data_IF_827859569897
#
_entry.id   IF_827859569897
#
_cell.length_a   1.000
_cell.length_b   1.000
_cell.length_c   1.000
_cell.angle_alpha   90.00
_cell.angle_beta   90.00
_cell.angle_gamma   90.00
#
_symmetry.space_group_name_H-M   'P 1'
#
loop_
_entity.id
_entity.type
_entity.pdbx_description
1 polymer ?
#
# COMPACT_ATOMS: atom_id res chain seq x y z
N UNK A 1 5.15 -2.22 -28.08
CA UNK A 1 4.21 -1.95 -27.15
C UNK A 1 5.61 -2.06 -26.12
N UNK A 2 6.31 -1.18 -24.80
CA UNK A 2 7.47 -0.71 -23.84
C UNK A 2 7.17 -1.61 -22.08
N UNK A 3 7.92 -3.11 -22.17
CA UNK A 3 7.54 -4.01 -20.94
C UNK A 3 7.52 -2.66 -19.78
N UNK A 4 6.64 -2.60 -19.06
CA UNK A 4 7.03 -1.39 -17.45
C UNK A 4 6.45 -2.34 -16.72
N UNK A 5 6.88 -2.46 -15.49
CA UNK A 5 6.83 -3.23 -14.63
C UNK A 5 7.32 -2.43 -13.01
N UNK A 6 6.81 -1.73 -12.60
CA UNK A 6 7.34 -0.51 -11.42
C UNK A 6 6.79 -2.07 -9.55
N UNK A 7 6.01 -3.08 -9.96
CA UNK A 7 5.60 -3.81 -8.90
C UNK A 7 5.03 -2.99 -7.83
N UNK A 8 4.49 -2.01 -8.10
CA UNK A 8 3.15 -1.26 -6.64
C UNK A 8 2.48 -2.35 -6.17
N UNK A 9 2.19 -3.21 -6.63
CA UNK A 9 0.91 -3.69 -6.27
C UNK A 9 1.51 -4.94 -5.43
N UNK A 10 2.55 -5.39 -5.60
CA UNK A 10 3.43 -6.40 -4.97
C UNK A 10 3.71 -5.70 -3.27
N UNK A 11 4.55 -4.33 -3.59
CA UNK A 11 5.04 -4.19 -2.45
C UNK A 11 3.63 -3.57 -1.30
N UNK A 12 2.44 -2.99 -1.97
CA UNK A 12 1.25 -2.99 -0.89
C UNK A 12 0.88 -4.23 -0.22
N UNK A 13 0.73 -5.36 -1.10
CA UNK A 13 0.77 -6.46 -0.22
C UNK A 13 1.52 -7.06 0.48
N UNK A 14 3.11 -6.84 -0.16
CA UNK A 14 4.01 -7.56 1.08
C UNK A 14 3.79 -6.41 2.52
N UNK A 15 3.80 -5.36 2.24
CA UNK A 15 3.28 -3.98 3.42
C UNK A 15 2.68 -4.44 4.35
N UNK A 16 1.36 -4.72 4.03
CA UNK A 16 0.17 -5.81 4.40
C UNK A 16 0.42 -6.93 5.36
N UNK A 17 1.26 -7.86 4.95
CA UNK A 17 1.61 -9.02 5.30
C UNK A 17 2.16 -8.81 6.43
N UNK A 18 3.42 -7.94 6.07
CA UNK A 18 4.51 -7.08 7.31
C UNK A 18 3.59 -6.61 8.43
N UNK A 19 2.98 -5.75 8.29
CA UNK A 19 2.23 -5.16 9.33
C UNK A 19 1.04 -6.17 10.06
N UNK A 20 0.18 -7.18 9.00
CA UNK A 20 -0.44 -8.18 10.11
C UNK A 20 0.63 -9.49 10.90
N UNK A 21 1.76 -9.79 10.41
CA UNK A 21 2.92 -10.37 10.72
C UNK A 21 3.49 -10.24 12.13
N UNK A 22 2.83 -9.12 12.52
CA UNK A 22 3.35 -8.65 14.08
C UNK A 22 2.30 -8.74 15.00
N UNK A 23 1.23 -9.67 14.69
CA UNK A 23 0.20 -10.18 15.70
C UNK A 23 0.53 -11.29 16.62
N UNK A 24 -0.03 -11.33 17.76
CA UNK A 24 0.28 -12.48 18.48
C UNK A 24 -0.39 -12.99 19.11
N UNK A 25 -0.73 -13.95 19.54
CA UNK A 25 -1.83 -15.01 20.22
C UNK A 25 -1.54 -15.50 21.58
N UNK A 26 -1.98 -15.38 22.83
CA UNK A 26 -1.59 -16.50 23.71
C UNK A 26 -2.37 -17.60 23.59
N UNK A 27 -1.06 -18.95 23.53
CA UNK A 27 -1.38 -20.10 23.77
C UNK A 27 -2.43 -20.26 25.24
N UNK A 28 -2.72 -21.72 25.04
CA UNK A 28 -3.54 -22.45 26.32
C UNK A 28 -2.40 -21.80 27.59
N UNK A 29 -1.35 -22.40 27.53
CA UNK A 29 -0.10 -21.94 28.59
C UNK A 29 0.30 -20.53 28.91
N UNK A 30 -0.21 -20.05 28.18
CA UNK A 30 -0.03 -18.40 28.75
C UNK A 30 1.01 -17.66 27.64
N UNK A 31 1.77 -18.57 26.38
CA UNK A 31 2.82 -18.20 26.27
C UNK A 31 2.43 -17.69 24.65
N UNK A 32 3.05 -16.34 24.26
CA UNK A 32 2.69 -15.65 23.28
C UNK A 32 3.68 -16.01 21.91
N UNK A 33 2.73 -16.30 21.39
CA UNK A 33 3.15 -17.00 19.68
C UNK A 33 2.18 -16.05 18.61
N UNK A 34 3.56 -15.47 18.03
CA UNK A 34 3.64 -14.79 16.88
C UNK A 34 2.36 -15.58 15.69
N UNK A 35 1.05 -14.66 15.05
CA UNK A 35 0.74 -15.40 14.03
C UNK A 35 1.30 -15.38 12.83
N UNK A 36 1.51 -16.73 11.86
CA UNK A 36 2.34 -16.80 10.75
C UNK A 36 0.89 -15.79 9.53
N UNK A 37 1.37 -15.24 8.90
CA UNK A 37 0.81 -14.74 7.74
C UNK A 37 1.33 -15.14 6.23
N UNK A 38 0.16 -15.52 5.64
CA UNK A 38 0.40 -16.11 4.20
C UNK A 38 -0.33 -15.40 2.85
N UNK A 39 0.43 -15.24 1.73
CA UNK A 39 -0.84 -14.57 0.66
C UNK A 39 -1.00 -15.73 0.19
N UNK A 40 -2.30 -15.71 -0.15
CA UNK A 40 -3.33 -17.08 -0.87
C UNK A 40 -4.89 -16.77 -0.43
N UNK A 41 -5.74 -16.87 -1.65
CA UNK A 41 -6.35 -17.31 -1.84
C UNK A 41 -7.09 -18.87 0.01
N UNK A 42 -8.71 -18.64 -0.06
CA UNK A 42 -8.88 -19.71 0.66
C UNK A 42 -8.29 -21.00 0.41
N UNK A 43 -8.79 -21.56 -1.02
CA UNK A 43 -8.80 -22.66 -1.66
C UNK A 43 -6.59 -22.60 -1.63
N UNK A 44 -6.04 -21.83 -1.39
CA UNK A 44 -4.50 -22.34 -1.36
C UNK A 44 -4.10 -22.37 0.30
N UNK A 45 -4.82 -21.91 1.14
CA UNK A 45 -4.86 -21.80 2.63
C UNK A 45 -5.62 -23.44 3.14
N UNK A 46 -6.56 -23.67 2.45
CA UNK A 46 -6.68 -25.04 2.94
C UNK A 46 -6.29 -26.49 2.39
N UNK A 47 -5.15 -26.09 1.02
CA UNK A 47 -4.31 -26.90 0.55
C UNK A 47 -3.27 -26.82 1.71
N UNK A 48 -2.72 -25.56 1.70
CA UNK A 48 -1.58 -25.66 2.74
C UNK A 48 -2.14 -26.68 4.35
N UNK A 49 -3.44 -26.24 5.35
CA UNK A 49 -3.77 -26.95 5.89
C UNK A 49 -3.82 -28.06 5.89
N UNK A 50 -3.70 -28.88 4.86
CA UNK A 50 -3.91 -30.47 4.16
C UNK A 50 -2.66 -31.08 4.07
N UNK A 51 -1.66 -30.52 3.61
CA UNK A 51 -0.26 -30.53 3.38
C UNK A 51 0.36 -30.48 4.81
N UNK A 52 -0.06 -30.24 5.49
CA UNK A 52 1.03 -29.80 6.93
C UNK A 52 0.12 -30.21 7.76
N UNK A 53 0.13 -31.54 7.32
CA UNK A 53 -0.89 -32.08 8.71
C UNK A 53 0.35 -33.77 8.85
N UNK A 54 1.13 -33.55 7.62
CA UNK A 54 2.63 -34.77 8.03
C UNK A 54 3.28 -33.32 9.27
N UNK A 55 3.70 -34.66 10.18
CA UNK A 55 4.41 -34.36 11.24
C UNK A 55 5.54 -33.32 11.67
N UNK A 56 5.92 -32.75 11.11
CA UNK A 56 7.15 -31.57 10.85
C UNK A 56 6.83 -30.10 10.94
N UNK A 57 5.61 -29.53 11.59
CA UNK A 57 5.99 -28.63 11.67
C UNK A 57 5.01 -27.61 12.06
N UNK A 58 4.92 -26.14 11.62
CA UNK A 58 4.03 -24.91 12.13
C UNK A 58 2.95 -25.15 12.32
N UNK A 59 2.10 -24.83 13.06
CA UNK A 59 0.75 -24.94 13.71
C UNK A 59 0.05 -24.86 12.69
N UNK A 60 -0.49 -25.47 11.98
CA UNK A 60 -1.65 -25.11 10.99
C UNK A 60 -3.02 -23.59 10.71
N UNK A 61 -2.94 -23.61 12.43
CA UNK A 61 -3.76 -22.41 12.92
C UNK A 61 -3.16 -22.47 14.55
N UNK A 62 -3.32 -21.22 14.93
CA UNK A 62 -4.38 -20.02 13.79
C UNK A 62 -3.32 -19.46 12.87
N UNK A 63 -3.85 -18.68 11.91
CA UNK A 63 -3.11 -18.20 10.58
C UNK A 63 -3.69 -17.07 10.11
N UNK A 64 -2.92 -16.03 9.10
CA UNK A 64 -3.87 -15.06 8.61
C UNK A 64 -3.53 -15.64 7.19
N UNK A 65 -4.53 -15.01 6.13
CA UNK A 65 -4.61 -15.59 4.68
C UNK A 65 -5.21 -14.25 4.07
N UNK A 66 -4.09 -13.55 3.08
CA UNK A 66 -3.95 -12.31 2.85
C UNK A 66 -4.09 -12.61 1.04
N UNK A 67 -5.45 -12.01 0.38
CA UNK A 67 -5.49 -12.01 -0.77
C UNK A 67 -6.09 -10.85 -1.30
N UNK A 68 -5.98 -10.37 -2.53
CA UNK A 68 -6.46 -9.43 -3.41
C UNK A 68 -7.90 -9.84 -3.84
N UNK A 69 -8.52 -9.48 -3.60
CA UNK A 69 -10.58 -9.76 -4.29
C UNK A 69 -11.09 -8.25 -5.06
N UNK A 70 -10.15 -7.71 -5.09
CA UNK A 70 -10.96 -6.48 -6.06
C UNK A 70 -9.72 -5.48 -6.74
N UNK A 71 -9.78 -4.70 -7.69
CA UNK A 71 -9.15 -4.04 -8.05
C UNK A 71 -10.21 -3.02 -9.57
N UNK A 72 -10.43 -1.52 -8.86
CA UNK A 72 -11.24 -1.12 -9.48
C UNK A 72 -11.14 0.27 -9.92
N UNK A 73 -11.15 0.84 -10.64
CA UNK A 73 -10.88 2.10 -10.98
C UNK A 73 -11.85 3.18 -10.45
N UNK A 74 -11.65 4.07 -9.35
CA UNK A 74 -12.08 5.19 -8.55
C UNK A 74 -12.49 6.07 -9.84
N UNK A 75 -13.52 6.34 -10.14
CA UNK A 75 -14.35 7.17 -11.13
C UNK A 75 -14.20 8.67 -10.39
N UNK A 76 -14.76 8.57 -9.67
CA UNK A 76 -14.65 9.64 -8.04
C UNK A 76 -13.41 10.82 -8.03
N UNK A 77 -12.75 10.49 -7.73
CA UNK A 77 -11.17 10.33 -7.98
C UNK A 77 -10.14 10.78 -8.91
N UNK A 78 -11.03 10.55 -9.84
CA UNK A 78 -10.43 11.01 -11.53
C UNK A 78 -10.16 12.13 -11.82
N UNK A 79 -9.11 12.62 -11.84
CA UNK A 79 -8.33 14.57 -11.95
C UNK A 79 -9.16 15.00 -12.58
N UNK A 80 -9.09 16.06 -12.98
CA UNK A 80 -9.60 17.24 -13.98
C UNK A 80 -9.58 17.28 -15.45
N UNK A 81 -10.70 17.14 -16.61
CA UNK A 81 -10.02 17.55 -17.75
C UNK A 81 -9.30 18.57 -18.20
N UNK A 82 -8.80 19.46 -16.97
CA UNK A 82 -8.32 20.99 -17.17
C UNK A 82 -6.49 20.10 -16.98
N UNK A 83 -6.34 19.10 -16.78
CA UNK A 83 -4.66 18.21 -15.97
C UNK A 83 -4.00 18.84 -17.53
N UNK A 84 -2.85 19.64 -16.93
CA UNK A 84 -1.89 20.15 -17.90
C UNK A 84 -1.22 19.30 -17.91
N UNK A 85 -0.65 18.18 -18.89
CA UNK A 85 0.59 16.98 -18.33
C UNK A 85 1.80 17.68 -19.28
N UNK A 86 1.96 18.56 -20.16
CA UNK A 86 3.14 19.13 -20.52
C UNK A 86 3.12 21.32 -19.95
N UNK A 87 4.33 20.95 -19.21
CA UNK A 87 4.65 22.21 -18.69
C UNK A 87 5.62 22.82 -19.66
N UNK A 88 5.53 23.77 -20.13
CA UNK A 88 6.57 24.51 -20.84
C UNK A 88 7.64 25.84 -20.17
N UNK A 89 8.83 25.50 -19.90
CA UNK A 89 9.49 26.49 -18.95
C UNK A 89 10.68 27.22 -19.43
N UNK A 90 10.31 28.24 -19.68
CA UNK A 90 11.28 28.91 -20.27
C UNK A 90 11.99 29.85 -18.62
N UNK A 91 13.53 29.90 -18.80
CA UNK A 91 14.25 30.73 -18.24
C UNK A 91 14.63 32.02 -18.62
N UNK A 92 14.57 33.26 -17.87
CA UNK A 92 14.82 34.54 -18.01
C UNK A 92 15.59 34.84 -16.78
N UNK A 93 16.85 35.32 -18.11
CA UNK A 93 18.24 36.13 -17.21
C UNK A 93 17.52 37.54 -16.44
N UNK A 94 17.79 37.16 -14.80
CA UNK A 94 17.24 38.51 -14.13
C UNK A 94 18.80 39.32 -14.32
N UNK A 95 18.33 40.94 -14.04
CA UNK A 95 19.29 41.84 -14.54
C UNK A 95 19.08 42.38 -12.44
N UNK A 96 20.15 42.04 -11.92
CA UNK A 96 20.08 42.88 -10.42
C UNK A 96 20.34 44.37 -11.11
N UNK A 97 20.92 44.85 -11.97
CA UNK A 97 21.22 46.15 -11.98
C UNK A 97 20.19 47.20 -12.01
N UNK A 98 18.84 46.93 -13.11
CA UNK A 98 17.75 46.97 -13.85
C UNK A 98 16.97 46.72 -13.03
N UNK A 99 16.93 46.12 -11.85
CA UNK A 99 15.61 45.25 -11.45
C UNK A 99 15.02 44.35 -12.31
N UNK A 100 15.22 44.21 -13.37
CA UNK A 100 13.87 43.42 -14.22
C UNK A 100 14.60 41.74 -14.89
N UNK A 101 13.71 42.00 -16.10
CA UNK A 101 14.00 40.38 -16.93
C UNK A 101 14.49 40.94 -17.93
N UNK A 102 15.73 40.21 -18.33
CA UNK A 102 16.31 40.49 -19.52
C UNK A 102 15.34 39.63 -20.81
N UNK A 103 14.83 40.68 -22.25
CA UNK A 103 14.28 39.56 -23.17
C UNK A 103 15.15 38.53 -23.86
N UNK A 104 16.38 38.46 -23.07
CA UNK A 104 17.43 37.15 -24.06
C UNK A 104 16.48 35.65 -23.23
N UNK A 105 16.06 35.17 -23.98
CA UNK A 105 15.50 33.62 -23.51
C UNK A 105 17.18 32.67 -23.60
N UNK A 106 16.75 32.03 -21.62
CA UNK A 106 17.65 31.11 -21.31
C UNK A 106 16.98 29.60 -22.06
N UNK A 107 17.65 28.91 -21.15
CA UNK A 107 17.42 27.35 -21.15
C UNK A 107 15.69 27.20 -21.56
N UNK A 108 15.25 26.52 -22.33
CA UNK A 108 14.06 25.69 -22.57
C UNK A 108 13.86 24.38 -21.73
N UNK A 109 13.02 24.40 -20.74
CA UNK A 109 12.86 23.06 -20.09
C UNK A 109 11.39 22.75 -20.30
N UNK A 110 10.80 21.01 -20.79
CA UNK A 110 9.61 20.74 -20.62
C UNK A 110 9.24 19.79 -19.68
N UNK A 111 8.63 20.17 -18.67
CA UNK A 111 8.34 19.30 -16.93
C UNK A 111 6.52 18.30 -17.72
N UNK A 112 6.96 16.84 -18.21
CA UNK A 112 5.81 16.18 -18.37
C UNK A 112 5.51 15.51 -16.83
N UNK A 113 4.32 15.65 -16.71
CA UNK A 113 4.10 14.84 -15.44
C UNK A 113 2.91 13.93 -16.17
N UNK A 114 3.05 12.82 -15.92
CA UNK A 114 1.67 11.92 -15.89
C UNK A 114 0.99 11.52 -14.92
N UNK A 115 -0.40 11.68 -15.76
CA UNK A 115 -1.63 11.66 -14.74
C UNK A 115 -1.63 10.24 -13.94
N UNK A 116 -1.88 10.38 -12.73
CA UNK A 116 -2.45 9.60 -11.66
C UNK A 116 -3.35 9.31 -11.87
N UNK A 117 -3.28 7.49 -12.35
CA UNK A 117 -4.99 6.87 -12.41
C UNK A 117 -5.45 6.67 -10.77
N UNK A 118 -6.54 6.72 -10.33
CA UNK A 118 -6.72 6.30 -9.24
C UNK A 118 -7.35 4.83 -8.84
N UNK A 119 -6.90 3.87 -8.65
CA UNK A 119 -7.80 2.23 -8.16
C UNK A 119 -7.62 2.53 -6.57
N UNK A 120 -9.03 1.66 -6.28
CA UNK A 120 -9.66 1.33 -4.99
C UNK A 120 -8.85 -0.48 -5.02
N UNK A 121 -7.37 -0.73 -4.49
CA UNK A 121 -7.20 -1.89 -4.25
C UNK A 121 -8.22 -3.13 -3.14
N UNK A 122 -9.07 -3.75 -3.20
CA UNK A 122 -9.33 -4.43 -2.25
C UNK A 122 -8.84 -5.48 -1.87
N UNK A 123 -8.22 -5.62 -0.34
CA UNK A 123 -7.72 -6.97 -0.07
C UNK A 123 -8.07 -7.52 1.24
N UNK A 124 -8.08 -8.17 1.23
CA UNK A 124 -9.37 -9.30 2.16
C UNK A 124 -7.64 -10.27 3.22
N UNK A 125 -8.33 -10.21 4.48
CA UNK A 125 -7.64 -10.46 5.29
C UNK A 125 -8.38 -11.64 5.94
N UNK A 126 -8.24 -13.16 5.98
CA UNK A 126 -8.83 -13.53 6.60
C UNK A 126 -8.37 -14.65 7.78
N UNK A 127 -8.77 -14.44 8.55
CA UNK A 127 -8.53 -14.87 10.51
C UNK A 127 -8.56 -16.17 10.32
N UNK A 128 -7.99 -18.03 10.27
CA UNK A 128 -8.06 -19.25 10.56
C UNK A 128 -7.52 -19.68 11.86
N UNK A 129 -8.72 -19.83 12.32
CA UNK A 129 -8.22 -20.37 13.76
C UNK A 129 -9.10 -21.66 14.06
N UNK A 130 -8.50 -22.68 14.89
CA UNK A 130 -9.28 -23.50 15.68
C UNK A 130 -10.04 -23.01 16.73
N UNK A 131 -9.60 -22.29 17.64
CA UNK A 131 -10.28 -22.19 18.61
C UNK A 131 -10.53 -20.12 18.72
N UNK A 132 -11.74 -20.18 19.39
CA UNK A 132 -12.11 -18.91 19.59
C UNK A 132 -12.09 -18.00 20.30
N UNK A 133 -11.55 -18.27 20.80
CA UNK A 133 -10.48 -16.95 21.97
C UNK A 133 -8.95 -16.44 21.28
N UNK A 134 -8.45 -17.13 20.42
CA UNK A 134 -7.35 -16.94 19.83
C UNK A 134 -7.76 -16.15 18.49
N UNK A 135 -8.96 -16.12 18.37
CA UNK A 135 -9.92 -15.65 16.60
C UNK A 135 -9.96 -14.18 17.07
N UNK A 136 -10.22 -13.94 18.62
CA UNK A 136 -10.95 -13.04 19.19
C UNK A 136 -9.61 -12.00 19.07
N UNK A 137 -8.39 -12.55 20.32
CA UNK A 137 -7.34 -11.96 20.82
C UNK A 137 -6.84 -11.38 19.17
N UNK A 138 -6.52 -11.84 18.27
CA UNK A 138 -6.09 -11.59 17.04
C UNK A 138 -7.29 -10.48 16.14
N UNK A 139 -8.28 -10.46 16.43
CA UNK A 139 -9.38 -9.47 15.85
C UNK A 139 -9.18 -8.43 16.35
N UNK A 140 -9.04 -8.35 17.67
CA UNK A 140 -9.30 -7.09 18.86
C UNK A 140 -8.16 -6.42 18.33
N UNK A 141 -6.61 -7.04 18.27
CA UNK A 141 -5.52 -6.56 17.68
C UNK A 141 -5.91 -5.84 16.49
N UNK A 142 -6.12 -6.41 15.40
CA UNK A 142 -6.42 -6.14 14.08
C UNK A 142 -7.80 -4.63 14.30
N UNK A 143 -8.66 -4.75 15.01
CA UNK A 143 -9.54 -3.76 15.35
C UNK A 143 -8.76 -2.31 16.02
N UNK A 144 -8.35 -2.46 16.99
CA UNK A 144 -7.40 -1.36 17.66
C UNK A 144 -6.69 -0.32 16.52
N UNK A 145 -5.55 -1.32 15.50
CA UNK A 145 -5.06 -0.50 14.40
C UNK A 145 -5.68 0.34 13.52
N UNK A 146 -7.11 -0.41 13.11
CA UNK A 146 -7.53 0.36 12.13
C UNK A 146 -8.83 1.19 12.83
N UNK A 147 -8.28 2.51 13.33
CA UNK A 147 -9.50 3.36 13.63
C UNK A 147 -9.46 4.81 13.19
N UNK A 148 -10.00 5.43 12.33
CA UNK A 148 -11.16 4.17 11.02
C UNK A 148 -10.14 3.74 10.12
N UNK A 149 -8.87 4.57 9.79
CA UNK A 149 -7.75 3.92 8.99
C UNK A 149 -6.60 4.07 9.12
N UNK A 150 -5.62 3.08 8.43
CA UNK A 150 -4.01 2.90 8.99
C UNK A 150 -3.68 3.35 7.77
N UNK A 151 -2.54 4.68 8.37
CA UNK A 151 -1.91 5.62 7.24
C UNK A 151 -0.37 4.69 7.38
N UNK A 152 0.01 3.89 5.90
CA UNK A 152 1.41 3.15 6.01
C UNK A 152 2.36 3.92 4.85
N UNK A 153 3.18 4.43 5.51
CA UNK A 153 4.50 5.20 5.00
C UNK A 153 5.18 3.80 4.23
N UNK A 154 5.73 4.55 3.17
CA UNK A 154 6.32 3.65 2.22
C UNK A 154 7.87 4.11 1.84
N UNK A 155 8.50 4.31 2.94
CA UNK A 155 10.01 4.65 2.53
C UNK A 155 10.54 4.29 1.57
N UNK A 156 10.21 3.53 0.29
CA UNK A 156 10.82 2.96 -0.58
C UNK A 156 11.31 4.60 -1.82
N UNK A 157 12.54 5.07 -1.11
CA UNK A 157 13.19 6.21 -2.30
C UNK A 157 12.56 7.00 -3.36
N UNK A 158 11.22 6.93 -3.09
CA UNK A 158 10.40 7.69 -3.98
C UNK A 158 10.15 8.79 -3.05
N UNK A 159 10.59 10.08 -3.13
CA UNK A 159 9.75 11.47 -2.44
C UNK A 159 8.75 11.09 -2.91
N UNK A 160 7.62 10.81 -1.58
CA UNK A 160 6.47 11.27 -1.66
C UNK A 160 5.70 10.07 -2.44
N UNK A 161 5.07 9.16 -1.51
CA UNK A 161 3.95 8.46 -1.11
C UNK A 161 3.27 8.09 0.21
N UNK A 162 2.70 9.52 0.19
CA UNK A 162 1.82 9.96 1.31
C UNK A 162 0.53 9.58 1.10
N UNK A 163 -0.42 7.97 1.49
CA UNK A 163 -1.15 7.35 0.75
C UNK A 163 -2.14 7.69 2.00
N UNK A 164 -2.62 9.29 2.45
CA UNK A 164 -3.73 9.09 2.92
C UNK A 164 -5.07 8.95 2.64
N UNK A 165 -6.49 8.54 3.00
CA UNK A 165 -7.41 8.20 2.73
C UNK A 165 -7.98 9.66 2.45
N UNK A 166 -7.46 10.78 2.36
CA UNK A 166 -8.07 12.53 2.01
C UNK A 166 -7.12 12.73 1.30
N UNK A 167 -6.94 12.47 -0.19
CA UNK A 167 -6.11 12.95 -1.00
C UNK A 167 -6.11 14.22 -1.36
N UNK A 168 -7.28 15.31 -0.99
CA UNK A 168 -7.51 16.49 -1.56
C UNK A 168 -6.58 17.63 -0.74
N UNK A 169 -5.83 17.58 -0.03
CA UNK A 169 -5.23 18.95 0.61
C UNK A 169 -3.79 18.59 0.40
N UNK A 170 -2.91 17.55 0.30
CA UNK A 170 -1.61 18.06 0.23
C UNK A 170 -0.98 17.89 -0.70
N UNK A 171 -0.74 19.36 -0.81
CA UNK A 171 0.25 20.02 -2.27
C UNK A 171 1.54 19.97 -2.49
N UNK A 172 2.26 19.28 -1.14
CA UNK A 172 3.70 19.18 -0.83
C UNK A 172 4.39 18.02 -1.21
N UNK A 173 5.24 18.10 -2.00
CA UNK A 173 6.48 17.14 -2.65
C UNK A 173 7.00 17.62 -3.76
#
# INVERSE_FOLDING_TARGET
MQHFYDGQIRRYITQMIRMLSNFSYKDGDGKLVKVPVMYGDITRQVGHILRDNSENKIPSAPRIGVYVSGLELDRGRTADPTFVSKVHIRERTYDDANKDYLNTQGKNYTVERLMPTPYTLTVNADIWSTNTEQKLQIMEQILMLFNPSLELQTTDNYICLLYTSDAADEWWC
#
